data_IF_734540875638
#
_entry.id   IF_734540875638
#
_cell.length_a   1.000
_cell.length_b   1.000
_cell.length_c   1.000
_cell.angle_alpha   90.00
_cell.angle_beta   90.00
_cell.angle_gamma   90.00
#
_symmetry.space_group_name_H-M   'P 1'
#
loop_
_entity.id
_entity.type
_entity.pdbx_description
1 polymer ?
#
# COMPACT_ATOMS: atom_id res chain seq x y z
N UNK A 1 -4.84 2.27 25.46
CA UNK A 1 -4.07 1.34 24.69
C UNK A 1 -4.49 0.76 23.54
N UNK A 2 -5.91 0.26 23.73
CA UNK A 2 -6.70 -0.36 22.59
C UNK A 2 -7.14 0.67 21.61
N UNK A 3 -7.04 1.63 21.73
CA UNK A 3 -7.71 3.16 20.64
C UNK A 3 -6.81 3.59 19.55
N UNK A 4 -5.46 3.41 19.61
CA UNK A 4 -4.77 3.51 19.07
C UNK A 4 -4.44 2.80 18.20
N UNK A 5 -4.82 1.15 18.50
CA UNK A 5 -4.28 0.23 17.83
C UNK A 5 -5.22 -0.07 16.38
N UNK A 6 -6.56 0.17 16.57
CA UNK A 6 -7.62 0.26 15.54
C UNK A 6 -7.04 1.63 14.68
N UNK A 7 -7.01 2.68 15.55
CA UNK A 7 -6.68 4.22 14.62
C UNK A 7 -5.73 3.45 13.55
N UNK A 8 -4.48 2.96 14.03
CA UNK A 8 -3.94 2.76 13.17
C UNK A 8 -3.76 2.09 12.22
N UNK A 9 -5.26 0.74 12.10
CA UNK A 9 -5.41 -0.45 11.12
C UNK A 9 -6.50 0.59 9.91
N UNK A 10 -7.32 1.27 10.65
CA UNK A 10 -7.71 2.00 10.09
C UNK A 10 -7.56 3.43 9.40
N UNK A 11 -6.34 3.97 9.67
CA UNK A 11 -5.77 4.87 8.77
C UNK A 11 -4.94 3.95 7.74
N UNK A 12 -4.36 2.99 7.94
CA UNK A 12 -3.69 2.81 6.72
C UNK A 12 -4.67 2.17 5.42
N UNK A 13 -5.99 1.39 6.27
CA UNK A 13 -7.01 1.30 5.67
C UNK A 13 -7.49 2.55 4.66
N UNK A 14 -7.58 3.57 5.13
CA UNK A 14 -8.03 4.50 4.65
C UNK A 14 -7.24 5.07 3.63
N UNK A 15 -5.77 5.05 4.07
CA UNK A 15 -4.20 6.00 3.05
C UNK A 15 -4.56 4.60 1.88
N UNK A 16 -4.81 3.87 1.80
CA UNK A 16 -4.64 2.74 0.80
C UNK A 16 -6.04 3.05 -0.39
N UNK A 17 -7.04 3.15 0.65
CA UNK A 17 -8.45 3.29 -0.23
C UNK A 17 -8.22 4.88 -0.88
N UNK A 18 -7.76 5.59 -0.24
CA UNK A 18 -7.74 6.69 -0.60
C UNK A 18 -6.61 7.07 -1.89
N UNK A 19 -5.33 6.30 -1.75
CA UNK A 19 -4.63 6.23 -3.03
C UNK A 19 -5.07 5.09 -4.31
N UNK A 20 -5.89 4.63 -4.13
CA UNK A 20 -6.87 3.77 -4.77
C UNK A 20 -7.90 4.60 -5.51
N UNK A 21 -8.77 5.57 -5.33
CA UNK A 21 -9.51 6.04 -5.58
C UNK A 21 -8.64 6.93 -6.55
N UNK A 22 -7.35 7.66 -6.04
CA UNK A 22 -6.84 8.63 -6.60
C UNK A 22 -6.36 7.93 -8.46
N UNK A 23 -6.04 6.87 -7.91
CA UNK A 23 -5.43 5.84 -8.84
C UNK A 23 -6.05 5.79 -10.04
N UNK A 24 -7.87 5.51 -10.06
CA UNK A 24 -8.87 5.63 -10.19
C UNK A 24 -9.45 6.94 -11.22
N UNK A 25 -9.15 7.65 -10.39
CA UNK A 25 -9.52 9.03 -11.03
C UNK A 25 -8.20 9.95 -11.70
N UNK A 26 -6.99 9.32 -11.82
CA UNK A 26 -5.75 9.51 -12.66
C UNK A 26 -5.97 8.76 -13.86
N UNK A 27 -6.56 7.96 -14.06
CA UNK A 27 -6.84 7.03 -15.06
C UNK A 27 -8.30 7.51 -16.04
N UNK A 28 -9.07 7.99 -15.05
CA UNK A 28 -10.26 8.21 -15.96
C UNK A 28 -10.10 10.31 -16.63
N UNK A 29 -9.07 10.40 -16.45
CA UNK A 29 -8.50 12.22 -16.65
C UNK A 29 -7.89 12.19 -17.96
N UNK A 30 -7.07 12.90 -18.61
CA UNK A 30 -6.54 12.67 -19.69
C UNK A 30 -5.26 13.12 -19.30
N UNK A 31 -4.74 12.36 -17.97
CA UNK A 31 -3.09 12.63 -17.59
C UNK A 31 -2.51 11.34 -17.90
N UNK A 32 -1.21 11.34 -17.73
CA UNK A 32 -0.60 9.84 -18.40
C UNK A 32 -0.86 8.90 -17.22
N UNK A 33 -1.23 7.44 -18.15
CA UNK A 33 -2.46 6.87 -17.60
C UNK A 33 -0.96 5.51 -17.06
N UNK A 34 0.54 5.72 -16.91
CA UNK A 34 1.05 5.12 -16.35
C UNK A 34 1.72 6.09 -14.50
N UNK A 35 0.45 6.97 -14.29
CA UNK A 35 0.98 7.66 -12.88
C UNK A 35 -0.40 6.87 -12.12
N UNK A 36 -1.47 6.57 -12.90
CA UNK A 36 -2.68 6.06 -12.36
C UNK A 36 -2.62 4.46 -12.34
N UNK A 37 -1.60 4.03 -13.24
CA UNK A 37 -1.02 2.73 -13.43
C UNK A 37 -0.39 2.36 -11.91
N UNK A 38 0.23 3.48 -11.95
CA UNK A 38 1.64 3.09 -10.88
C UNK A 38 1.42 3.02 -9.37
N UNK A 39 0.52 4.12 -9.52
CA UNK A 39 -0.18 4.63 -7.93
C UNK A 39 -1.27 3.37 -7.77
N UNK A 40 -1.90 2.66 -8.48
CA UNK A 40 -3.10 1.53 -9.04
C UNK A 40 -2.20 0.33 -7.96
N UNK A 41 -0.93 0.12 -8.53
CA UNK A 41 -0.15 -0.66 -8.59
C UNK A 41 0.37 -0.74 -6.81
N UNK A 42 0.99 0.49 -6.76
CA UNK A 42 1.04 0.60 -5.18
C UNK A 42 0.53 0.21 -3.89
N UNK A 43 -1.02 0.87 -4.23
CA UNK A 43 -1.83 0.99 -3.06
C UNK A 43 -2.71 -0.29 -3.85
N UNK A 44 -3.09 -0.93 -4.72
CA UNK A 44 -4.03 -1.79 -5.11
C UNK A 44 -3.41 -3.05 -4.62
N UNK A 45 -2.08 -3.68 -4.89
CA UNK A 45 -1.38 -4.80 -4.23
C UNK A 45 -1.43 -4.93 -2.83
N UNK A 46 -1.62 -4.02 -1.75
CA UNK A 46 -1.73 -4.34 -0.53
C UNK A 46 -3.03 -4.69 -0.05
N UNK A 47 -3.98 -3.62 -0.67
CA UNK A 47 -5.47 -3.14 -0.54
C UNK A 47 -6.13 -4.78 -1.06
N UNK A 48 -6.21 -5.34 -2.27
CA UNK A 48 -6.43 -6.56 -2.35
C UNK A 48 -5.66 -7.71 -1.40
N UNK A 49 -4.46 -7.75 -1.07
CA UNK A 49 -3.98 -8.62 -0.34
C UNK A 49 -4.86 -8.89 1.27
N UNK A 50 -5.25 -7.72 1.50
CA UNK A 50 -5.95 -7.16 3.04
C UNK A 50 -7.68 -8.16 2.58
N UNK A 51 -8.07 -7.49 1.67
CA UNK A 51 -9.40 -8.02 1.33
C UNK A 51 -9.43 -9.69 1.02
N UNK A 52 -8.23 -10.54 0.14
CA UNK A 52 -8.29 -11.28 0.70
C UNK A 52 -8.02 -11.86 2.27
N UNK A 53 -7.46 -11.65 2.18
CA UNK A 53 -7.25 -11.93 3.93
C UNK A 53 -8.77 -12.07 4.59
N UNK A 54 -9.38 -10.80 4.79
CA UNK A 54 -10.42 -10.43 5.14
C UNK A 54 -11.42 -11.50 4.53
N UNK A 55 -11.25 -11.72 3.30
CA UNK A 55 -12.52 -13.01 3.15
C UNK A 55 -11.92 -14.51 2.93
N UNK A 56 -10.65 -14.67 3.61
CA UNK A 56 -9.98 -16.26 3.90
C UNK A 56 -9.34 -15.96 4.91
N UNK A 57 -9.94 -15.94 6.17
CA UNK A 57 -8.55 -15.91 7.67
C UNK A 57 -7.94 -16.96 7.87
N UNK A 58 -6.72 -16.74 7.06
CA UNK A 58 -5.40 -17.97 7.18
C UNK A 58 -5.03 -17.22 8.47
N UNK A 59 -4.03 -17.92 9.06
CA UNK A 59 -2.81 -17.02 9.74
C UNK A 59 -1.72 -17.22 8.91
N UNK A 60 -1.75 -15.49 9.04
CA UNK A 60 -0.29 -15.19 7.96
C UNK A 60 0.62 -15.63 8.90
N UNK A 61 1.45 -16.51 8.52
CA UNK A 61 2.71 -17.18 9.09
C UNK A 61 3.93 -16.61 8.37
N UNK A 62 4.12 -15.99 7.27
CA UNK A 62 4.85 -15.09 6.81
C UNK A 62 4.63 -14.00 5.95
N UNK A 63 5.69 -12.91 5.92
CA UNK A 63 5.40 -11.68 5.03
C UNK A 63 5.78 -12.00 3.49
N UNK A 64 4.35 -11.36 3.02
CA UNK A 64 3.74 -11.40 1.52
C UNK A 64 4.80 -10.73 1.09
N UNK A 65 6.27 -11.01 0.51
CA UNK A 65 7.03 -10.57 0.16
C UNK A 65 6.65 -10.03 -1.48
N UNK A 66 5.60 -10.83 -2.14
CA UNK A 66 4.95 -10.38 -3.50
C UNK A 66 4.57 -8.76 -3.50
N UNK A 67 3.67 -9.09 -2.37
CA UNK A 67 2.77 -7.77 -2.50
C UNK A 67 3.21 -6.23 -2.15
N UNK A 68 4.68 -6.30 -1.21
CA UNK A 68 5.82 -5.68 -0.79
C UNK A 68 6.55 -4.88 -1.89
N UNK A 69 6.54 -6.12 -2.93
CA UNK A 69 7.80 -5.69 -4.28
C UNK A 69 6.62 -5.05 -5.33
N UNK A 70 5.30 -5.40 -5.71
CA UNK A 70 4.36 -5.27 -6.76
C UNK A 70 4.05 -3.85 -5.99
N UNK A 71 3.99 -3.10 -4.53
CA UNK A 71 3.96 -2.04 -4.63
C UNK A 71 5.04 -1.13 -4.86
N UNK A 72 6.23 -1.89 -4.39
CA UNK A 72 7.56 -0.97 -4.70
C UNK A 72 7.62 -0.83 -6.25
N UNK A 73 7.58 -1.44 -6.99
CA UNK A 73 7.45 -1.79 -8.17
C UNK A 73 6.01 -0.44 -8.55
N UNK A 74 5.24 -0.45 -8.42
CA UNK A 74 4.04 0.46 -8.56
C UNK A 74 4.39 2.33 -8.28
N UNK A 75 5.61 2.30 -7.03
CA UNK A 75 6.41 3.74 -6.67
C UNK A 75 7.34 3.67 -7.93
N UNK A 76 8.06 2.91 -8.07
CA UNK A 76 8.63 3.11 -9.07
C UNK A 76 8.45 3.86 -10.97
N UNK A 77 7.20 3.07 -11.15
CA UNK A 77 6.75 3.46 -12.01
C UNK A 77 6.37 4.57 -12.76
N UNK A 78 5.58 5.08 -11.41
CA UNK A 78 5.46 6.98 -10.65
C UNK A 78 6.45 7.91 -10.76
N UNK A 79 7.63 7.14 -10.63
CA UNK A 79 9.24 8.06 -10.62
C UNK A 79 9.24 8.28 -12.16
N UNK A 80 9.63 6.73 -12.57
CA UNK A 80 9.45 6.76 -14.37
C UNK A 80 8.71 7.79 -14.78
N UNK A 81 6.83 7.80 -14.89
CA UNK A 81 6.04 8.67 -15.39
C UNK A 81 6.32 10.11 -14.98
N UNK A 82 6.99 10.37 -13.76
CA UNK A 82 7.18 11.82 -13.43
C UNK A 82 8.92 12.32 -13.69
N UNK A 83 9.97 11.72 -14.27
CA UNK A 83 10.68 11.83 -15.31
C UNK A 83 10.35 11.98 -16.59
N UNK A 84 9.65 10.84 -17.20
CA UNK A 84 9.12 11.06 -18.40
C UNK A 84 7.79 12.32 -19.07
N UNK A 85 7.18 12.58 -17.95
CA UNK A 85 5.95 13.73 -18.19
C UNK A 85 6.11 15.00 -17.51
N UNK A 86 7.31 14.77 -16.71
CA UNK A 86 8.06 15.73 -15.81
C UNK A 86 7.28 16.17 -14.68
N UNK A 87 7.93 17.57 -13.69
CA UNK A 87 8.06 17.43 -12.53
C UNK A 87 6.76 18.06 -11.43
N UNK A 88 5.52 18.27 -12.42
CA UNK A 88 4.24 18.77 -12.47
C UNK A 88 3.50 17.71 -12.08
N UNK A 89 4.01 16.30 -11.97
CA UNK A 89 3.33 15.22 -11.74
C UNK A 89 4.24 14.76 -10.15
N UNK A 90 4.89 15.07 -9.47
CA UNK A 90 5.95 14.21 -8.46
C UNK A 90 4.50 14.62 -7.53
N UNK A 91 3.63 15.30 -6.72
CA UNK A 91 2.55 15.08 -5.86
C UNK A 91 1.93 13.65 -6.09
N UNK A 92 1.62 13.09 -7.12
CA UNK A 92 1.43 11.44 -7.21
C UNK A 92 2.37 10.88 -6.22
N UNK A 93 3.55 11.09 -6.48
CA UNK A 93 4.42 10.09 -5.32
C UNK A 93 4.19 10.09 -4.07
N UNK A 94 3.70 11.25 -3.37
CA UNK A 94 3.41 11.16 -2.05
C UNK A 94 2.41 10.01 -1.71
N UNK A 95 1.32 9.72 -2.09
CA UNK A 95 0.47 8.77 -1.98
C UNK A 95 0.74 7.49 -1.75
N UNK A 96 1.53 7.51 -2.92
CA UNK A 96 2.18 5.72 -3.65
C UNK A 96 3.53 5.62 -2.06
N UNK A 97 4.26 6.45 -2.18
CA UNK A 97 5.28 6.23 -0.91
C UNK A 97 4.29 6.44 0.29
N UNK A 98 3.32 7.10 0.98
CA UNK A 98 2.62 7.01 1.83
C UNK A 98 1.94 5.78 2.10
N UNK A 99 1.41 5.18 0.83
CA UNK A 99 0.88 3.59 0.72
C UNK A 99 1.62 2.52 1.06
N UNK A 100 2.66 2.58 0.65
CA UNK A 100 4.06 1.72 0.92
C UNK A 100 4.25 1.50 1.79
N UNK A 101 4.62 2.59 2.99
CA UNK A 101 4.99 3.08 3.91
C UNK A 101 3.84 2.41 5.25
N UNK A 102 3.14 2.94 4.92
CA UNK A 102 1.69 2.58 5.49
C UNK A 102 1.35 0.83 5.78
N UNK A 103 2.02 0.09 4.28
CA UNK A 103 2.14 -0.90 4.27
C UNK A 103 3.48 -2.07 5.13
N UNK A 104 4.54 -1.33 4.92
CA UNK A 104 5.81 -1.64 5.62
C UNK A 104 5.76 -1.42 7.08
N UNK A 105 5.05 -0.27 7.59
CA UNK A 105 4.95 -0.16 8.83
C UNK A 105 3.98 -1.56 10.06
N UNK A 106 2.56 -1.67 8.70
CA UNK A 106 1.90 -2.66 9.31
C UNK A 106 2.20 -4.20 9.16
N UNK A 107 3.28 -3.98 8.04
CA UNK A 107 4.03 -6.04 7.86
C UNK A 107 4.72 -6.02 9.47
N UNK A 108 5.42 -5.05 9.51
CA UNK A 108 6.59 -4.91 10.63
C UNK A 108 5.60 -4.73 11.91
N UNK A 109 4.52 -4.28 12.33
CA UNK A 109 3.70 -4.64 13.22
C UNK A 109 3.24 -6.37 13.54
N UNK A 110 2.68 -6.98 12.10
CA UNK A 110 2.49 -8.20 12.47
C UNK A 110 3.53 -8.96 12.95
N UNK A 111 4.65 -8.63 12.12
CA UNK A 111 5.52 -9.75 12.74
C UNK A 111 6.03 -9.81 13.89
N UNK A 112 6.20 -8.75 14.78
CA UNK A 112 6.90 -8.42 16.03
C UNK A 112 5.13 -8.70 17.19
N UNK A 113 4.22 -9.04 16.81
CA UNK A 113 3.13 -9.97 17.14
C UNK A 113 3.12 -11.12 17.33
N UNK A 114 3.78 -11.79 16.58
CA UNK A 114 3.97 -13.41 15.90
C UNK A 114 5.23 -13.60 16.82
N UNK A 115 6.08 -13.10 17.24
CA UNK A 115 7.56 -13.19 17.85
C UNK A 115 6.94 -13.24 19.67
N UNK A 116 6.62 -12.43 19.77
CA UNK A 116 6.19 -12.49 21.55
C UNK A 116 5.16 -13.87 21.57
N UNK A 117 3.95 -14.20 20.68
CA UNK A 117 2.93 -15.35 20.85
C UNK A 117 3.75 -16.36 20.78
N UNK A 118 4.99 -16.82 20.63
CA UNK A 118 5.94 -17.45 19.99
C UNK A 118 6.92 -17.81 21.12
N UNK A 119 7.01 -16.93 22.04
CA UNK A 119 7.84 -16.58 23.07
C UNK A 119 7.34 -17.30 24.44
N UNK A 120 5.59 -16.90 24.28
CA UNK A 120 4.70 -17.38 25.53
C UNK A 120 4.14 -18.17 25.75
N UNK A 121 4.42 -19.52 24.22
CA UNK A 121 3.93 -20.52 24.14
C UNK A 121 4.96 -21.83 24.23
#
# INVERSE_FOLDING_TARGET
MLEWRCLAGYALLAALVAASILAGWLLMTPRPAMLGLGLGLASGAPLLFLLYQAARPRPVQQHPVMVSVLSGLGCVVVMVAVQRFGEHHQWVLLPGLGALGSWMAYQRWILRRQDQVRESA
#
